data_IF_711060735077
#
_entry.id   IF_711060735077
#
_cell.length_a   1.000
_cell.length_b   1.000
_cell.length_c   1.000
_cell.angle_alpha   90.00
_cell.angle_beta   90.00
_cell.angle_gamma   90.00
#
_symmetry.space_group_name_H-M   'P 1'
#
loop_
_entity.id
_entity.type
_entity.pdbx_description
1 polymer ?
#
# COMPACT_ATOMS: atom_id res chain seq x y z
N UNK A 1 -5.47 -22.52 -4.18
CA UNK A 1 -4.35 -22.44 -3.70
C UNK A 1 -4.05 -21.80 -3.04
N UNK A 2 -3.27 -22.27 -1.45
CA UNK A 2 -3.43 -20.98 -0.52
C UNK A 2 -2.51 -20.00 -0.83
N UNK A 3 -2.80 -18.79 -1.10
CA UNK A 3 -1.61 -17.67 -1.31
C UNK A 3 -1.15 -17.54 -0.06
N UNK A 4 -0.02 -17.92 0.28
CA UNK A 4 0.67 -17.51 1.43
C UNK A 4 1.13 -15.83 1.46
N UNK A 5 0.00 -15.42 2.23
CA UNK A 5 -0.11 -13.89 1.77
C UNK A 5 1.15 -13.36 3.42
N UNK A 6 2.44 -13.03 2.91
CA UNK A 6 3.24 -12.25 3.47
C UNK A 6 2.61 -11.51 4.67
N UNK A 7 2.78 -12.38 5.72
CA UNK A 7 2.55 -11.76 7.04
C UNK A 7 3.92 -10.99 7.39
N UNK A 8 3.80 -9.57 7.92
CA UNK A 8 5.21 -8.67 8.18
C UNK A 8 4.76 -8.56 9.95
N UNK A 9 5.43 -8.88 10.64
CA UNK A 9 5.52 -8.60 11.88
C UNK A 9 5.97 -6.82 12.32
N UNK A 10 5.44 -5.77 12.61
CA UNK A 10 5.38 -4.66 12.82
C UNK A 10 4.45 -4.10 13.87
N UNK A 11 4.92 -2.87 14.35
CA UNK A 11 4.61 -1.84 15.48
C UNK A 11 3.49 -0.96 15.01
N UNK A 12 2.03 -0.56 15.97
CA UNK A 12 1.53 0.19 15.72
C UNK A 12 0.84 1.04 16.49
N UNK A 13 0.47 2.04 16.95
CA UNK A 13 -0.28 3.06 18.03
C UNK A 13 -1.14 1.64 18.47
N UNK A 14 -1.28 1.55 20.29
CA UNK A 14 -2.42 1.11 20.88
C UNK A 14 -3.72 0.98 20.62
N UNK A 15 -4.28 2.26 20.05
CA UNK A 15 -5.42 3.11 20.08
C UNK A 15 -6.09 2.21 19.02
N UNK A 16 -5.49 1.75 17.99
CA UNK A 16 -5.99 1.20 16.58
C UNK A 16 -5.32 -0.05 16.13
N UNK A 17 -5.00 -0.39 17.13
CA UNK A 17 -4.41 -2.50 16.88
C UNK A 17 -5.98 -3.19 16.93
N UNK A 18 -6.52 -3.16 15.98
CA UNK A 18 -7.37 -3.58 15.40
C UNK A 18 -7.66 -4.43 14.15
N UNK A 19 -7.96 -5.44 13.91
CA UNK A 19 -7.43 -6.89 13.07
C UNK A 19 -8.71 -6.08 12.05
N UNK A 20 -8.69 -5.99 11.01
CA UNK A 20 -8.79 -5.47 9.37
C UNK A 20 -8.82 -4.15 9.76
N UNK A 21 -8.35 -3.20 10.29
CA UNK A 21 -8.18 -1.49 10.06
C UNK A 21 -7.05 -1.31 8.69
N UNK A 22 -7.10 -0.94 7.85
CA UNK A 22 -6.29 -0.64 7.07
C UNK A 22 -5.33 0.83 6.84
N UNK A 23 -4.48 1.26 6.63
CA UNK A 23 -3.55 2.33 6.82
C UNK A 23 -2.01 2.25 5.69
N UNK A 24 -2.12 3.37 5.61
CA UNK A 24 -0.74 3.73 4.34
C UNK A 24 0.42 4.03 5.50
N UNK A 25 1.35 3.55 5.57
CA UNK A 25 2.66 3.60 6.44
C UNK A 25 3.38 4.71 5.61
N UNK A 26 3.48 5.82 6.55
CA UNK A 26 4.16 7.43 6.36
C UNK A 26 5.95 7.51 6.48
N UNK A 27 5.94 6.39 7.20
CA UNK A 27 7.42 6.23 7.50
C UNK A 27 7.93 6.84 9.39
N UNK A 28 9.30 6.80 9.60
CA UNK A 28 9.22 7.38 11.13
C UNK A 28 9.18 9.00 11.09
N UNK A 29 9.65 9.45 12.20
CA UNK A 29 9.84 11.03 12.61
C UNK A 29 11.17 10.90 13.17
N UNK A 30 11.54 12.34 13.46
CA UNK A 30 12.84 12.24 14.23
C UNK A 30 13.04 11.94 15.40
N UNK A 31 12.22 11.66 16.21
CA UNK A 31 12.12 10.88 17.76
C UNK A 31 12.49 9.48 17.07
N UNK A 32 12.13 8.82 16.28
CA UNK A 32 12.48 7.66 15.93
C UNK A 32 14.10 7.53 15.76
N UNK A 33 14.63 8.54 15.38
CA UNK A 33 16.42 8.31 15.09
C UNK A 33 17.05 7.27 16.19
N UNK A 34 17.06 7.56 17.43
CA UNK A 34 17.52 7.08 18.66
C UNK A 34 16.55 6.09 19.39
N UNK A 35 15.77 5.72 18.69
CA UNK A 35 14.32 4.47 18.96
C UNK A 35 14.89 2.96 18.81
N UNK A 36 15.10 2.39 20.18
CA UNK A 36 15.52 1.35 19.90
C UNK A 36 14.65 0.26 19.13
N UNK A 37 13.25 0.42 18.87
CA UNK A 37 12.36 -0.50 18.19
C UNK A 37 12.18 0.19 16.61
N UNK A 38 13.22 1.17 15.95
CA UNK A 38 13.25 1.56 15.16
C UNK A 38 13.12 0.75 14.25
N UNK A 39 14.01 -0.21 13.97
CA UNK A 39 13.57 -1.52 12.97
C UNK A 39 12.55 -2.44 13.00
N UNK A 40 12.12 -2.30 14.02
CA UNK A 40 10.69 -3.00 13.79
C UNK A 40 9.15 -2.11 13.36
N UNK A 41 9.71 -0.90 13.65
CA UNK A 41 8.34 0.12 13.72
C UNK A 41 8.78 0.24 11.82
N UNK A 42 9.58 0.35 11.49
CA UNK A 42 10.21 1.40 10.46
C UNK A 42 10.22 0.21 9.15
N UNK A 43 10.22 -0.89 9.07
CA UNK A 43 10.38 -1.86 8.22
C UNK A 43 9.36 -2.07 7.15
N UNK A 44 8.39 -1.22 7.01
CA UNK A 44 7.37 -1.40 6.16
C UNK A 44 7.54 -0.37 5.28
N UNK A 45 7.15 -0.63 4.37
CA UNK A 45 7.53 0.40 2.53
C UNK A 45 6.47 1.26 3.04
N UNK A 46 7.30 2.26 3.03
CA UNK A 46 6.89 4.09 2.46
C UNK A 46 5.98 4.28 1.17
N UNK A 47 4.81 4.77 1.59
CA UNK A 47 3.52 4.78 0.26
C UNK A 47 3.10 3.70 0.64
N UNK A 48 3.13 2.47 0.80
CA UNK A 48 2.16 1.26 0.78
C UNK A 48 1.45 1.13 1.81
N UNK A 49 0.21 -0.02 1.32
CA UNK A 49 -0.87 0.63 2.33
C UNK A 49 -0.85 -1.18 3.24
N UNK A 50 -1.51 -1.18 4.12
CA UNK A 50 -1.43 -2.38 5.05
C UNK A 50 -2.56 -2.63 6.02
N UNK A 51 -2.93 -4.12 5.69
CA UNK A 51 -4.02 -4.25 6.34
C UNK A 51 -3.55 -5.05 7.88
N UNK A 52 -3.98 -4.62 9.12
CA UNK A 52 -3.42 -5.57 10.27
C UNK A 52 -4.56 -6.71 10.30
N UNK A 53 -4.04 -8.08 10.32
CA UNK A 53 -4.80 -9.06 10.06
C UNK A 53 -4.50 -9.97 11.30
N UNK A 54 -3.48 -9.55 12.50
CA UNK A 54 -3.31 -10.38 14.22
C UNK A 54 -3.32 -9.50 14.70
N UNK A 55 -3.48 -9.38 15.69
CA UNK A 55 -2.57 -8.57 17.02
C UNK A 55 -1.84 -9.79 17.55
N UNK A 56 -0.56 -9.62 18.39
CA UNK A 56 0.15 -10.24 19.19
C UNK A 56 -0.17 -10.06 20.43
N UNK A 57 0.15 -11.02 20.98
CA UNK A 57 -0.17 -11.12 22.39
C UNK A 57 1.13 -10.38 22.94
N UNK A 58 1.38 -9.37 23.42
CA UNK A 58 2.76 -8.76 24.13
C UNK A 58 1.96 -7.40 24.66
N UNK A 59 4.10 -7.03 25.05
CA UNK A 59 3.49 -5.77 26.33
C UNK A 59 3.54 -4.41 25.49
N UNK A 60 2.80 -3.64 25.95
CA UNK A 60 3.19 -2.23 25.43
C UNK A 60 4.52 -1.53 25.34
N UNK A 61 4.95 -1.01 24.41
CA UNK A 61 5.86 -0.31 24.36
C UNK A 61 6.03 1.11 23.83
N UNK A 62 6.44 2.01 25.17
CA UNK A 62 6.44 3.20 24.98
C UNK A 62 6.98 3.63 23.82
N UNK A 63 6.24 4.49 23.55
CA UNK A 63 6.84 5.55 22.21
C UNK A 63 6.39 7.15 22.01
N UNK A 64 7.52 8.24 22.05
CA UNK A 64 7.38 9.54 21.87
C UNK A 64 6.18 10.06 20.78
N UNK A 65 5.62 9.14 19.98
CA UNK A 65 4.62 9.84 19.22
C UNK A 65 3.94 9.25 19.52
N UNK A 66 2.90 8.09 19.81
CA UNK A 66 1.72 7.30 20.29
C UNK A 66 1.84 7.18 22.24
N UNK A 67 1.04 8.38 21.88
CA UNK A 67 0.40 8.58 23.55
C UNK A 67 0.30 7.54 24.65
N UNK A 68 -0.57 6.20 24.07
CA UNK A 68 -0.79 4.66 24.50
C UNK A 68 0.57 4.05 24.33
N UNK A 69 1.44 4.60 24.02
CA UNK A 69 2.25 3.27 23.09
C UNK A 69 2.03 2.63 22.17
N UNK A 70 2.83 1.55 21.66
CA UNK A 70 2.76 0.72 20.41
C UNK A 70 2.66 -0.56 20.85
N UNK A 71 2.21 -1.52 20.34
CA UNK A 71 1.59 -3.05 20.58
C UNK A 71 2.13 -3.52 19.18
N UNK A 72 2.80 -4.99 19.11
CA UNK A 72 3.08 -5.69 18.17
C UNK A 72 2.16 -6.31 17.33
N UNK A 73 1.94 -6.24 16.07
CA UNK A 73 1.07 -7.05 15.03
C UNK A 73 1.22 -7.38 13.83
N UNK A 74 0.17 -8.38 13.51
CA UNK A 74 0.79 -8.96 11.81
C UNK A 74 0.01 -8.32 11.05
N UNK A 75 0.52 -7.42 9.95
CA UNK A 75 0.11 -6.72 8.99
C UNK A 75 0.63 -7.60 7.37
N UNK A 76 -0.52 -7.29 6.66
CA UNK A 76 -0.05 -8.09 4.94
C UNK A 76 -0.22 -6.47 4.13
N UNK A 77 1.04 -6.49 3.29
CA UNK A 77 0.56 -5.62 2.30
C UNK A 77 -0.62 -5.38 1.50
N UNK A 78 -1.17 -4.44 1.17
CA UNK A 78 -2.67 -4.69 0.05
C UNK A 78 -1.95 -3.97 -1.07
N UNK A 79 -2.96 -4.84 -2.47
CA UNK A 79 -2.45 -4.40 -3.60
C UNK A 79 -2.48 -3.56 -4.21
N UNK A 80 -1.68 -2.97 -5.00
CA UNK A 80 -1.60 -1.50 -5.70
C UNK A 80 -2.98 -1.53 -6.87
N UNK A 81 -3.81 -1.23 -6.42
CA UNK A 81 -4.66 -0.66 -7.95
C UNK A 81 -4.26 0.40 -8.79
N UNK A 82 -4.51 -0.09 -10.01
CA UNK A 82 -4.78 1.19 -11.06
C UNK A 82 -4.74 0.64 -12.18
N UNK A 83 -5.25 2.15 -13.06
CA UNK A 83 -5.96 1.93 -14.03
C UNK A 83 -4.74 2.05 -15.29
N UNK A 84 -5.09 0.97 -16.13
CA UNK A 84 -3.94 0.80 -17.44
C UNK A 84 -5.14 0.92 -18.87
N UNK A 85 -4.75 1.59 -19.98
CA UNK A 85 -4.97 1.62 -20.99
C UNK A 85 -5.17 -0.36 -21.27
N UNK A 86 -6.61 -0.84 -21.85
CA UNK A 86 -6.49 -2.10 -22.11
C UNK A 86 -5.68 -2.87 -23.22
N UNK A 87 -4.95 -2.27 -24.12
CA UNK A 87 -3.88 -2.35 -25.06
C UNK A 87 -2.91 -3.32 -24.11
N UNK A 88 -2.61 -2.60 -22.89
CA UNK A 88 -1.12 -2.93 -21.93
C UNK A 88 -1.91 -3.48 -20.74
N UNK A 89 -2.58 -3.84 -20.40
CA UNK A 89 -3.31 -4.35 -19.40
C UNK A 89 -2.91 -5.74 -19.71
N UNK A 90 -1.80 -6.59 -19.68
CA UNK A 90 -1.49 -7.93 -19.66
C UNK A 90 -0.39 -8.22 -18.42
N UNK A 91 -0.93 -9.88 -17.72
CA UNK A 91 -0.48 -9.77 -16.60
C UNK A 91 0.81 -10.31 -16.93
N UNK A 92 1.85 -10.40 -15.90
CA UNK A 92 3.38 -9.86 -15.74
C UNK A 92 3.76 -9.34 -16.42
N UNK A 93 3.75 -8.29 -17.19
CA UNK A 93 4.20 -7.09 -18.07
C UNK A 93 4.29 -5.84 -17.05
N UNK A 94 5.83 -5.64 -17.13
CA UNK A 94 6.67 -4.38 -16.58
C UNK A 94 5.95 -3.35 -17.45
N UNK A 95 5.30 -2.38 -16.29
CA UNK A 95 4.64 -1.17 -16.94
C UNK A 95 5.17 0.10 -16.26
N UNK A 96 5.51 1.35 -17.19
CA UNK A 96 5.76 2.42 -16.13
C UNK A 96 4.57 3.69 -16.00
N UNK A 97 4.82 3.90 -15.17
CA UNK A 97 3.05 5.11 -15.23
C UNK A 97 3.74 6.43 -15.66
N UNK A 98 3.75 6.25 -17.21
CA UNK A 98 3.90 7.58 -17.47
C UNK A 98 2.60 9.27 -17.71
N UNK A 99 2.74 9.49 -16.56
CA UNK A 99 1.71 10.88 -16.50
C UNK A 99 0.60 10.35 -15.49
N UNK A 100 -0.06 11.75 -15.06
CA UNK A 100 -1.30 11.22 -14.23
C UNK A 100 -2.88 11.81 -14.71
N UNK A 101 -3.54 11.63 -14.63
CA UNK A 101 -4.77 11.91 -14.71
C UNK A 101 -4.86 13.33 -14.53
N UNK A 102 -4.87 14.57 -15.11
CA UNK A 102 -5.52 15.96 -15.15
C UNK A 102 -7.11 16.48 -14.30
N UNK A 103 -7.99 14.91 -14.14
CA UNK A 103 -9.15 15.24 -14.67
C UNK A 103 -9.52 15.11 -13.26
N UNK A 104 -9.77 15.85 -12.12
CA UNK A 104 -9.68 15.33 -10.33
C UNK A 104 -10.93 15.29 -10.55
N UNK A 105 -12.67 15.92 -10.83
CA UNK A 105 -13.49 15.37 -11.06
C UNK A 105 -13.98 14.00 -11.58
N UNK A 106 -13.33 13.06 -12.02
CA UNK A 106 -12.98 11.84 -12.73
C UNK A 106 -13.42 10.85 -11.55
N UNK A 107 -14.13 10.25 -11.42
CA UNK A 107 -14.99 8.86 -10.96
C UNK A 107 -13.98 7.71 -10.54
N UNK A 108 -12.96 7.68 -11.65
CA UNK A 108 -11.42 7.04 -11.53
C UNK A 108 -10.11 7.50 -11.29
N UNK A 109 -10.41 8.67 -10.92
CA UNK A 109 -8.88 9.58 -10.62
C UNK A 109 -7.91 8.65 -9.88
N UNK A 110 -8.39 8.48 -8.69
CA UNK A 110 -7.16 7.43 -7.80
C UNK A 110 -6.78 5.88 -8.62
N UNK A 111 -7.41 5.70 -9.21
CA UNK A 111 -6.95 4.52 -10.45
C UNK A 111 -5.81 5.61 -11.22
N UNK A 112 -6.18 6.46 -11.81
CA UNK A 112 -5.07 6.53 -12.79
C UNK A 112 -4.24 7.87 -11.74
N UNK A 113 -4.35 7.84 -10.29
CA UNK A 113 -3.32 8.39 -9.34
C UNK A 113 -3.17 7.94 -8.43
N UNK A 114 -2.54 6.44 -8.24
CA UNK A 114 -2.09 5.98 -7.59
C UNK A 114 -0.99 6.58 -6.46
N UNK A 115 -1.87 6.58 -5.22
CA UNK A 115 -0.46 7.53 -4.12
C UNK A 115 0.79 6.50 -3.52
N UNK A 116 0.44 5.24 -4.02
CA UNK A 116 1.48 4.22 -3.77
C UNK A 116 2.74 3.99 -4.24
N UNK A 117 2.66 5.07 -5.59
CA UNK A 117 3.40 4.56 -7.24
C UNK A 117 3.96 6.22 -7.36
N UNK A 118 5.25 5.87 -6.65
CA UNK A 118 6.22 7.48 -7.25
C UNK A 118 5.68 7.69 -9.17
N UNK A 119 5.56 8.86 -9.66
CA UNK A 119 6.16 9.16 -11.21
C UNK A 119 6.95 8.39 -11.50
N UNK A 120 7.22 8.04 -13.06
CA UNK A 120 8.33 6.96 -13.98
C UNK A 120 8.42 5.88 -12.84
N UNK A 121 8.10 5.88 -11.44
CA UNK A 121 7.95 4.17 -10.74
C UNK A 121 7.67 3.18 -11.46
N UNK A 122 8.39 2.20 -11.74
CA UNK A 122 8.05 0.41 -12.47
C UNK A 122 7.36 -0.19 -11.77
N UNK A 123 6.06 -0.75 -12.21
CA UNK A 123 5.97 -2.23 -11.55
C UNK A 123 5.11 -3.30 -12.50
N UNK A 124 4.96 -4.53 -11.75
CA UNK A 124 4.71 -5.59 -12.87
C UNK A 124 3.25 -5.81 -12.71
N UNK A 125 2.33 -6.24 -13.51
CA UNK A 125 0.82 -6.47 -13.64
C UNK A 125 0.99 -7.96 -12.65
N UNK A 126 0.13 -7.49 -11.73
CA UNK A 126 -0.38 -9.35 -10.92
C UNK A 126 -1.27 -9.89 -11.55
N UNK A 127 -2.73 -8.96 -11.97
CA UNK A 127 -3.59 -9.40 -12.08
C UNK A 127 -4.23 -8.39 -13.00
N UNK A 128 -5.45 -8.99 -13.94
CA UNK A 128 -6.18 -8.18 -14.33
C UNK A 128 -7.90 -8.15 -14.53
N UNK A 129 -8.51 -6.83 -13.93
CA UNK A 129 -9.15 -7.18 -13.59
C UNK A 129 -10.70 -6.31 -14.85
N UNK A 130 -11.44 -5.76 -13.94
CA UNK A 130 -12.45 -5.11 -14.57
C UNK A 130 -12.19 -4.29 -15.79
N UNK A 131 -12.95 -4.24 -16.84
CA UNK A 131 -13.14 -2.89 -17.58
C UNK A 131 -13.63 -1.36 -17.58
N UNK A 132 -13.21 -0.46 -18.34
CA UNK A 132 -14.47 0.51 -17.60
C UNK A 132 -14.01 2.00 -18.99
N UNK A 133 -14.81 2.91 -19.33
CA UNK A 133 -15.12 3.42 -19.95
C UNK A 133 -14.26 5.19 -19.54
N UNK A 134 -13.20 5.56 -19.70
CA UNK A 134 -12.55 6.56 -19.51
C UNK A 134 -13.05 7.54 -20.15
N UNK A 135 -13.98 9.44 -19.46
CA UNK A 135 -14.39 10.16 -20.24
C UNK A 135 -13.34 10.56 -21.14
N UNK A 136 -11.96 10.41 -21.44
CA UNK A 136 -11.07 10.72 -22.38
C UNK A 136 -11.84 10.21 -23.69
N UNK A 137 -12.24 8.54 -24.13
CA UNK A 137 -12.74 8.15 -24.89
C UNK A 137 -11.69 6.91 -25.12
N UNK A 138 -11.41 6.46 -24.07
CA UNK A 138 -10.39 5.38 -23.81
C UNK A 138 -10.85 3.98 -22.92
N UNK A 139 -10.86 2.83 -23.50
CA UNK A 139 -11.25 1.54 -22.76
C UNK A 139 -9.78 1.37 -21.53
N UNK A 140 -10.18 1.75 -20.35
CA UNK A 140 -9.14 0.89 -19.17
C UNK A 140 -9.51 -0.01 -19.02
N UNK A 141 -8.52 -0.80 -17.85
CA UNK A 141 -8.51 -1.99 -17.03
C UNK A 141 -8.24 -1.50 -15.99
N UNK A 142 -8.65 -1.91 -14.76
CA UNK A 142 -8.49 -1.82 -13.34
C UNK A 142 -7.51 -3.49 -13.43
N UNK A 143 -6.38 -3.23 -12.62
CA UNK A 143 -5.10 -4.02 -12.65
C UNK A 143 -4.31 -4.16 -11.46
N UNK A 144 -4.45 -5.83 -10.43
CA UNK A 144 -3.34 -5.16 -9.62
C UNK A 144 -2.09 -5.24 -9.61
N UNK A 145 -1.11 -4.30 -9.26
CA UNK A 145 0.31 -4.55 -9.13
C UNK A 145 1.23 -4.41 -8.56
N UNK A 146 2.64 -5.42 -8.45
CA UNK A 146 3.11 -5.30 -7.64
C UNK A 146 4.86 -4.09 -7.83
N UNK A 147 4.89 -3.57 -7.24
CA UNK A 147 6.60 -3.16 -7.47
C UNK A 147 7.09 -3.82 -8.47
N UNK A 148 8.29 -3.25 -9.22
CA UNK A 148 9.07 -4.15 -9.90
C UNK A 148 10.31 -4.27 -9.21
N UNK A 149 11.05 -5.03 -8.30
CA UNK A 149 12.40 -4.89 -7.56
C UNK A 149 13.05 -4.25 -8.13
#
# INVERSE_FOLDING_TARGET
MSDEVNKIITLCSKDWAVTGLEFTFLGGKEECESCKLRKVCLKLRVGSKYKIVGLRNGETHPCPIHDEGVVAVEVVELPILLAVDAKTAVEGAKITLNGRCARVDCSFFNLCNPAQILPNESVIIESVGESFECPNGRTMKVVEVRRAD
#
